data_IF_711402686438
#
_entry.id   IF_711402686438
#
_cell.length_a   1.000
_cell.length_b   1.000
_cell.length_c   1.000
_cell.angle_alpha   90.00
_cell.angle_beta   90.00
_cell.angle_gamma   90.00
#
_symmetry.space_group_name_H-M   'P 1'
#
loop_
_entity.id
_entity.type
_entity.pdbx_description
1 polymer ?
#
# COMPACT_ATOMS: atom_id res chain seq x y z
N UNK A 1 4.00 28.41 -11.66
CA UNK A 1 3.21 28.36 -10.52
C UNK A 1 3.75 28.33 -9.21
N UNK A 2 3.57 29.23 -7.91
CA UNK A 2 4.52 29.11 -7.19
C UNK A 2 4.33 27.76 -6.62
N UNK A 3 5.39 27.64 -5.53
CA UNK A 3 5.74 25.70 -4.81
C UNK A 3 4.63 26.06 -3.45
N UNK A 4 4.07 27.37 -2.80
CA UNK A 4 2.58 27.00 -2.17
C UNK A 4 1.17 26.18 -3.04
N UNK A 5 1.40 26.67 -4.26
CA UNK A 5 0.36 26.78 -4.67
C UNK A 5 0.47 25.33 -5.21
N UNK A 6 1.50 23.94 -5.73
CA UNK A 6 1.96 23.30 -5.84
C UNK A 6 1.49 22.26 -4.89
N UNK A 7 2.00 22.63 -3.56
CA UNK A 7 1.48 21.99 -2.39
C UNK A 7 0.11 21.54 -1.65
N UNK A 8 -0.24 22.88 -2.25
CA UNK A 8 -1.92 23.19 -2.05
C UNK A 8 -2.61 21.67 -2.99
N UNK A 9 -2.12 22.22 -4.55
CA UNK A 9 -2.90 21.08 -5.67
C UNK A 9 -2.52 19.31 -5.03
N UNK A 10 -1.29 19.22 -4.87
CA UNK A 10 -0.84 17.76 -3.82
C UNK A 10 -1.60 17.43 -3.28
N UNK A 11 -2.08 18.29 -2.10
CA UNK A 11 -2.69 18.06 -0.77
C UNK A 11 -4.37 17.86 -1.44
N UNK A 12 -4.97 18.06 -1.99
CA UNK A 12 -6.20 18.37 -2.74
C UNK A 12 -5.97 16.67 -3.41
N UNK A 13 -4.94 15.93 -4.23
CA UNK A 13 -4.74 14.94 -4.85
C UNK A 13 -4.57 14.15 -3.67
N UNK A 14 -4.35 13.89 -2.50
CA UNK A 14 -4.23 12.70 -1.63
C UNK A 14 -5.61 12.70 -1.15
N UNK A 15 -6.36 13.79 -0.65
CA UNK A 15 -8.15 13.89 -0.47
C UNK A 15 -8.76 13.18 -1.48
N UNK A 16 -8.50 13.53 -2.91
CA UNK A 16 -9.45 12.62 -3.68
C UNK A 16 -8.64 10.80 -4.11
N UNK A 17 -7.39 10.79 -3.64
CA UNK A 17 -7.15 9.68 -3.48
C UNK A 17 -7.82 8.68 -2.53
N UNK A 18 -7.74 9.16 -1.17
CA UNK A 18 -8.79 9.17 0.06
C UNK A 18 -10.07 8.78 -0.27
N UNK A 19 -10.79 9.53 -1.10
CA UNK A 19 -12.32 9.54 -1.37
C UNK A 19 -11.87 8.39 -2.14
N UNK A 20 -11.39 7.68 -3.10
CA UNK A 20 -11.44 6.74 -4.05
C UNK A 20 -11.76 8.00 -5.57
N UNK A 21 -11.67 9.04 -5.88
CA UNK A 21 -11.74 9.63 -7.00
C UNK A 21 -10.20 9.63 -7.78
N UNK A 22 -10.16 8.96 -7.88
CA UNK A 22 -8.54 8.64 -9.30
C UNK A 22 -8.28 9.54 -10.60
N UNK A 23 -9.78 9.99 -11.18
CA UNK A 23 -9.33 10.94 -12.26
C UNK A 23 -8.70 12.26 -11.58
N UNK A 24 -9.85 12.79 -10.70
CA UNK A 24 -9.55 13.78 -9.88
C UNK A 24 -8.03 13.97 -9.59
N UNK A 25 -7.45 12.89 -8.81
CA UNK A 25 -6.56 12.98 -8.04
C UNK A 25 -5.78 13.07 -9.07
N UNK A 26 -5.42 12.18 -9.79
CA UNK A 26 -4.62 12.53 -11.00
C UNK A 26 -4.19 13.77 -12.07
N UNK A 27 -5.29 14.59 -12.08
CA UNK A 27 -5.27 15.87 -12.88
C UNK A 27 -4.73 16.76 -11.46
N UNK A 28 -5.00 16.61 -10.31
CA UNK A 28 -3.94 17.80 -9.32
C UNK A 28 -2.85 17.19 -9.14
N UNK A 29 -2.30 16.08 -9.38
CA UNK A 29 -1.03 15.19 -9.18
C UNK A 29 -0.23 16.41 -10.99
N UNK A 30 -1.32 16.35 -11.44
CA UNK A 30 -0.44 16.80 -12.66
C UNK A 30 -0.35 18.40 -12.87
N UNK A 31 -1.07 18.84 -12.27
CA UNK A 31 -0.90 20.18 -12.23
C UNK A 31 0.03 20.63 -10.92
N UNK A 32 0.57 19.86 -10.05
CA UNK A 32 1.42 19.96 -8.54
C UNK A 32 3.26 19.25 -9.69
N UNK A 33 3.14 19.43 -10.65
CA UNK A 33 4.48 18.94 -11.45
C UNK A 33 5.60 19.13 -10.64
N UNK A 34 6.20 20.45 -10.52
CA UNK A 34 7.46 20.87 -9.55
C UNK A 34 7.74 20.00 -8.29
N UNK A 35 6.67 18.68 -7.89
CA UNK A 35 6.97 18.16 -6.76
C UNK A 35 7.73 17.04 -7.26
N UNK A 36 8.03 16.76 -8.26
CA UNK A 36 8.34 15.32 -8.74
C UNK A 36 9.30 14.74 -7.97
N UNK A 37 10.13 15.55 -7.39
CA UNK A 37 11.58 15.24 -6.48
C UNK A 37 11.17 14.59 -5.00
N UNK A 38 9.86 14.55 -5.02
CA UNK A 38 8.99 14.23 -3.59
C UNK A 38 8.59 12.65 -3.35
N UNK A 39 9.37 12.31 -2.06
CA UNK A 39 8.75 10.58 -2.50
C UNK A 39 7.27 10.50 -2.06
N UNK A 40 6.58 10.98 -1.50
CA UNK A 40 5.13 10.85 -1.51
C UNK A 40 4.51 11.27 -2.54
N UNK A 41 4.94 12.16 -3.26
CA UNK A 41 4.05 12.22 -4.90
C UNK A 41 4.64 11.68 -5.89
N UNK A 42 5.82 10.63 -5.96
CA UNK A 42 6.07 9.85 -6.91
C UNK A 42 5.18 8.73 -6.49
N UNK A 43 4.95 7.99 -5.54
CA UNK A 43 4.11 6.93 -4.99
C UNK A 43 3.18 7.21 -5.08
N UNK A 44 2.34 8.35 -4.77
CA UNK A 44 0.65 8.83 -4.60
C UNK A 44 0.18 9.08 -6.77
N UNK A 45 0.99 9.64 -7.42
CA UNK A 45 1.33 9.29 -8.77
C UNK A 45 0.75 7.78 -8.89
N UNK A 46 1.93 7.61 -9.18
CA UNK A 46 2.03 5.91 -8.92
C UNK A 46 0.79 5.37 -9.33
N UNK A 47 0.45 5.34 -7.97
CA UNK A 47 -1.08 4.63 -7.73
C UNK A 47 -2.31 5.21 -8.50
N UNK A 48 -2.26 6.21 -8.69
CA UNK A 48 -3.14 6.99 -9.89
C UNK A 48 -2.98 6.38 -11.24
N UNK A 49 -1.70 6.15 -11.40
CA UNK A 49 -1.33 6.14 -13.04
C UNK A 49 -1.62 4.26 -13.02
N UNK A 50 -1.54 3.62 -12.00
CA UNK A 50 -1.71 2.20 -12.45
C UNK A 50 -3.26 2.32 -12.23
N UNK A 51 -4.17 3.33 -11.45
CA UNK A 51 -5.47 3.05 -11.37
C UNK A 51 -6.05 3.62 -12.78
N UNK A 52 -6.17 4.67 -13.25
CA UNK A 52 -6.23 5.14 -14.03
C UNK A 52 -6.17 4.82 -15.72
N UNK A 53 -4.84 4.89 -15.79
CA UNK A 53 -4.03 4.70 -17.31
C UNK A 53 -3.93 3.14 -17.40
N UNK A 54 -3.67 2.70 -16.58
CA UNK A 54 -3.29 1.04 -16.12
C UNK A 54 -1.79 0.84 -16.86
N UNK A 55 -1.05 1.92 -16.50
CA UNK A 55 0.24 1.85 -16.86
C UNK A 55 1.20 1.27 -16.11
N UNK A 56 0.80 -0.33 -15.71
CA UNK A 56 1.94 -1.08 -14.55
C UNK A 56 3.79 -0.72 -14.21
N UNK A 57 3.97 -0.77 -15.81
CA UNK A 57 5.54 -0.67 -15.70
C UNK A 57 5.94 0.96 -14.92
N UNK A 58 5.24 2.06 -15.79
CA UNK A 58 5.41 3.51 -15.07
C UNK A 58 4.84 3.23 -13.65
N UNK A 59 3.97 3.08 -13.11
CA UNK A 59 3.72 2.61 -12.11
C UNK A 59 4.66 2.42 -11.07
N UNK A 60 5.74 1.17 -11.19
CA UNK A 60 5.91 -0.04 -10.76
C UNK A 60 7.18 0.63 -10.58
N UNK A 61 8.00 1.92 -11.75
CA UNK A 61 9.07 2.44 -11.78
C UNK A 61 8.63 4.07 -10.88
N UNK A 62 8.27 4.27 -11.05
CA UNK A 62 7.94 5.81 -9.73
C UNK A 62 7.65 5.07 -8.30
N UNK A 63 6.31 4.51 -8.14
CA UNK A 63 6.73 3.79 -6.53
C UNK A 63 7.85 3.08 -6.43
N UNK A 64 9.26 2.99 -7.03
CA UNK A 64 10.01 2.12 -6.78
C UNK A 64 11.20 3.20 -6.44
N UNK A 65 10.81 4.31 -7.47
CA UNK A 65 11.71 5.25 -7.39
C UNK A 65 11.49 6.34 -5.65
N UNK A 66 10.35 6.47 -5.39
CA UNK A 66 9.93 6.60 -4.12
C UNK A 66 10.20 5.57 -3.08
N UNK A 67 10.62 4.30 -2.79
CA UNK A 67 11.09 3.44 -2.23
C UNK A 67 12.70 3.77 -2.21
N UNK A 68 13.34 4.37 -3.30
CA UNK A 68 14.80 4.58 -2.89
C UNK A 68 15.35 5.51 -2.18
N UNK A 69 14.41 6.58 -2.25
CA UNK A 69 14.46 7.69 -1.49
C UNK A 69 14.07 7.36 0.23
N UNK A 70 12.97 7.16 0.05
CA UNK A 70 12.14 6.65 1.53
C UNK A 70 12.23 4.90 2.05
N UNK A 71 13.62 4.19 1.76
CA UNK A 71 12.91 2.94 1.77
C UNK A 71 12.32 1.97 3.07
N UNK A 72 12.27 2.85 4.48
CA UNK A 72 11.77 2.35 5.54
C UNK A 72 10.02 2.98 5.72
N UNK A 73 9.37 4.25 4.48
CA UNK A 73 8.16 3.84 4.46
C UNK A 73 7.19 3.39 4.16
N UNK A 74 6.06 3.18 4.87
CA UNK A 74 5.39 1.73 4.89
C UNK A 74 3.99 2.36 3.94
N UNK A 75 4.33 3.83 3.75
CA UNK A 75 3.11 4.31 2.36
C UNK A 75 3.61 3.92 0.99
N UNK A 76 5.00 3.99 0.71
CA UNK A 76 5.61 3.33 -0.75
C UNK A 76 5.21 1.98 -0.78
N UNK A 77 5.80 1.27 0.28
CA UNK A 77 5.36 -0.14 0.39
C UNK A 77 3.75 -0.41 0.07
N UNK A 78 2.66 0.20 1.01
CA UNK A 78 1.77 0.32 0.27
C UNK A 78 0.94 0.28 -1.10
N UNK A 79 1.56 1.19 -1.42
CA UNK A 79 0.84 1.89 -2.99
C UNK A 79 1.77 0.96 -3.91
N UNK A 80 3.25 0.31 -3.93
CA UNK A 80 3.43 -0.19 -4.70
C UNK A 80 2.87 -1.91 -4.67
N UNK A 81 2.25 -2.28 -3.18
CA UNK A 81 1.66 -3.52 -3.29
C UNK A 81 0.13 -3.21 -3.70
N UNK A 82 -0.23 -2.58 -3.97
CA UNK A 82 -1.61 -2.07 -4.68
C UNK A 82 -1.66 -1.92 -5.76
N UNK A 83 -0.39 -1.50 -6.70
CA UNK A 83 -0.07 -1.51 -7.57
C UNK A 83 0.32 -2.66 -8.70
N UNK A 84 1.04 -3.91 -7.85
CA UNK A 84 1.08 -5.17 -8.31
C UNK A 84 -0.66 -6.13 -7.93
N UNK A 85 -1.09 -5.24 -7.22
CA UNK A 85 -2.27 -6.01 -7.11
C UNK A 85 -3.13 -5.97 -8.17
N UNK A 86 -3.50 -4.68 -8.73
CA UNK A 86 -3.97 -4.36 -9.56
C UNK A 86 -3.07 -4.89 -10.82
N UNK A 87 -1.95 -5.00 -11.28
CA UNK A 87 -0.85 -5.77 -12.42
C UNK A 87 -1.38 -7.09 -12.19
N UNK A 88 -2.13 -7.80 -11.74
CA UNK A 88 -3.04 -8.94 -10.96
C UNK A 88 -1.56 -9.74 -10.34
N UNK A 89 -0.67 -9.45 -9.75
CA UNK A 89 0.86 -9.67 -9.56
C UNK A 89 0.95 -10.19 -8.17
N UNK A 90 -0.41 -11.10 -7.73
CA UNK A 90 -0.65 -11.30 -5.80
C UNK A 90 0.77 -11.78 -5.12
N UNK A 91 1.59 -12.81 -5.46
CA UNK A 91 2.73 -12.62 -5.15
C UNK A 91 3.16 -11.70 -4.50
N UNK A 92 3.95 -10.60 -5.64
CA UNK A 92 4.83 -9.65 -5.39
C UNK A 92 4.07 -8.52 -4.39
N UNK A 93 2.94 -8.57 -4.57
CA UNK A 93 1.94 -7.61 -4.00
C UNK A 93 2.43 -7.90 -2.55
N UNK A 94 2.44 -9.44 -1.62
CA UNK A 94 2.38 -10.08 -0.41
C UNK A 94 3.43 -10.01 -0.03
N UNK A 95 4.68 -9.89 -1.03
CA UNK A 95 6.10 -9.65 -0.80
C UNK A 95 6.12 -7.90 -0.06
N UNK A 96 5.95 -7.32 -0.82
CA UNK A 96 5.76 -5.91 -0.74
C UNK A 96 5.27 -5.43 0.22
N UNK A 97 3.72 -6.26 1.27
CA UNK A 97 3.47 -5.80 1.82
C UNK A 97 4.22 -5.99 3.16
N UNK A 98 4.69 -7.53 3.46
CA UNK A 98 5.24 -8.12 3.96
C UNK A 98 6.96 -7.11 4.65
N UNK A 99 7.44 -6.51 3.14
CA UNK A 99 8.76 -5.46 3.53
C UNK A 99 7.83 -4.46 4.25
N UNK A 100 7.27 -3.92 4.04
CA UNK A 100 6.17 -2.67 4.65
C UNK A 100 6.36 -2.93 6.43
N UNK A 101 5.85 -3.58 6.63
CA UNK A 101 5.52 -4.40 7.58
C UNK A 101 7.04 -4.73 8.34
N UNK A 102 7.81 -4.61 7.81
CA UNK A 102 9.13 -4.72 8.68
C UNK A 102 9.72 -3.46 9.70
N UNK A 103 9.14 -2.47 8.93
CA UNK A 103 9.56 -0.97 9.65
C UNK A 103 7.98 -0.16 10.27
N UNK A 104 7.50 -1.34 10.90
CA UNK A 104 6.63 -0.60 11.72
C UNK A 104 5.20 -1.60 11.36
N UNK A 105 4.18 -1.52 12.19
CA UNK A 105 2.81 -2.25 12.30
C UNK A 105 2.17 -0.71 11.38
N UNK A 106 1.48 -0.96 10.13
CA UNK A 106 0.67 -0.27 9.43
C UNK A 106 -0.86 -0.87 9.03
N UNK A 107 -1.97 -0.25 9.76
CA UNK A 107 -3.26 -0.51 9.48
C UNK A 107 -3.94 -0.94 8.25
N UNK A 108 -3.20 -0.13 7.20
CA UNK A 108 -3.83 -0.01 5.78
C UNK A 108 -3.01 -1.24 4.66
N UNK A 109 -2.00 -1.82 5.44
CA UNK A 109 -0.94 -2.97 4.62
C UNK A 109 -1.82 -4.24 5.18
N UNK A 110 -2.09 -4.27 6.46
CA UNK A 110 -3.29 -5.01 7.30
C UNK A 110 -4.01 -5.50 6.85
N UNK A 111 -4.79 -4.28 6.43
CA UNK A 111 -6.42 -4.40 5.82
C UNK A 111 -6.22 -4.77 4.40
N UNK A 112 -5.26 -4.49 3.65
CA UNK A 112 -5.33 -4.77 1.92
C UNK A 112 -4.89 -6.50 2.17
N UNK A 113 -3.99 -6.82 3.01
CA UNK A 113 -3.44 -8.63 3.44
C UNK A 113 -4.98 -9.27 3.89
N UNK A 114 -5.58 -8.82 4.87
CA UNK A 114 -7.01 -9.02 5.10
C UNK A 114 -7.80 -9.61 3.69
N UNK A 115 -8.11 -8.81 3.17
CA UNK A 115 -8.59 -8.35 1.78
C UNK A 115 -8.40 -9.85 0.33
N UNK A 116 -6.95 -10.30 0.87
CA UNK A 116 -6.49 -11.04 -0.17
C UNK A 116 -6.47 -12.64 0.87
N UNK A 117 -7.22 -12.38 2.00
CA UNK A 117 -7.40 -13.93 2.64
C UNK A 117 -5.52 -14.58 3.45
N UNK A 118 -5.18 -13.67 3.71
CA UNK A 118 -3.41 -14.14 4.49
C UNK A 118 -4.47 -14.27 5.96
N UNK A 119 -4.50 -15.01 6.53
CA UNK A 119 -4.43 -15.64 7.76
C UNK A 119 -3.51 -14.87 9.07
N UNK A 120 -3.85 -14.33 9.52
CA UNK A 120 -3.12 -13.61 10.95
C UNK A 120 -2.56 -14.97 11.04
N UNK A 121 -0.90 -14.40 11.72
CA UNK A 121 -0.15 -15.53 12.29
C UNK A 121 -0.97 -16.70 12.97
N UNK A 122 -0.54 -17.79 13.32
CA UNK A 122 -0.94 -18.80 14.14
C UNK A 122 -0.60 -18.49 15.70
N UNK A 123 -1.44 -18.70 16.73
CA UNK A 123 -1.14 -18.15 18.27
C UNK A 123 -0.22 -18.54 18.79
N UNK A 124 0.80 -19.42 18.70
CA UNK A 124 1.68 -20.58 18.82
C UNK A 124 2.41 -20.46 17.24
N UNK A 125 3.10 -18.89 16.92
CA UNK A 125 4.29 -18.95 15.73
C UNK A 125 5.18 -20.22 15.57
N UNK A 126 5.57 -21.13 16.76
CA UNK A 126 6.63 -21.38 16.87
C UNK A 126 6.24 -23.04 15.71
N UNK A 127 5.15 -23.33 15.90
CA UNK A 127 4.71 -24.51 15.79
C UNK A 127 3.99 -24.80 14.06
N UNK A 128 4.11 -25.86 13.99
CA UNK A 128 3.70 -25.62 12.33
C UNK A 128 2.09 -25.61 12.29
N UNK A 129 1.57 -24.62 11.24
CA UNK A 129 0.28 -24.18 11.49
C UNK A 129 -0.98 -25.71 11.45
N UNK A 130 -0.48 -26.65 10.87
CA UNK A 130 -1.43 -27.86 10.98
C UNK A 130 -1.26 -28.58 12.12
N UNK A 131 -0.60 -28.00 13.29
CA UNK A 131 -0.16 -28.60 15.22
C UNK A 131 -1.76 -28.32 15.48
N UNK A 132 -2.01 -29.34 16.27
CA UNK A 132 -3.46 -29.54 17.00
C UNK A 132 -3.35 -28.38 17.79
N UNK A 133 -2.54 -27.71 18.78
CA UNK A 133 -2.37 -26.56 19.18
C UNK A 133 -3.11 -25.45 19.07
N UNK A 134 -2.61 -25.00 17.49
CA UNK A 134 -2.35 -23.99 16.84
C UNK A 134 -4.35 -24.18 16.41
N UNK A 135 -4.64 -25.05 15.86
CA UNK A 135 -5.84 -25.39 15.53
C UNK A 135 -7.40 -24.89 16.75
N UNK A 136 -7.20 -25.95 17.52
CA UNK A 136 -7.55 -25.74 19.01
C UNK A 136 -7.70 -24.27 19.75
N UNK A 137 -6.50 -23.57 19.83
CA UNK A 137 -6.59 -22.05 20.49
C UNK A 137 -7.54 -21.15 18.89
N UNK A 138 -6.74 -21.12 18.18
CA UNK A 138 -7.82 -20.63 16.59
C UNK A 138 -8.99 -20.69 16.87
N UNK A 139 -9.61 -21.94 17.13
CA UNK A 139 -11.34 -22.31 17.05
C UNK A 139 -11.80 -21.53 18.01
N UNK A 140 -10.91 -21.79 19.89
CA UNK A 140 -11.45 -21.05 21.03
C UNK A 140 -11.30 -19.56 20.98
N UNK A 141 -10.13 -18.85 21.01
CA UNK A 141 -10.13 -17.67 20.53
C UNK A 141 -11.44 -16.77 19.62
N UNK A 142 -12.05 -17.93 18.69
CA UNK A 142 -12.79 -16.94 17.51
C UNK A 142 -13.93 -16.79 18.42
N UNK A 143 -14.55 -18.00 19.20
CA UNK A 143 -15.92 -17.89 20.39
C UNK A 143 -15.60 -17.40 21.06
N UNK A 144 -14.85 -16.63 21.70
CA UNK A 144 -14.54 -15.94 22.72
C UNK A 144 -14.54 -14.14 22.20
N UNK A 145 -14.24 -14.29 20.68
CA UNK A 145 -14.29 -12.77 20.03
C UNK A 145 -12.92 -12.13 20.01
N UNK A 146 -12.04 -12.94 20.53
CA UNK A 146 -10.86 -12.61 20.93
C UNK A 146 -9.94 -12.61 19.78
N UNK A 147 -9.85 -13.06 18.57
CA UNK A 147 -8.99 -12.94 17.60
C UNK A 147 -10.33 -12.83 16.26
#
# INVERSE_FOLDING_TARGET
MSEAKNREMFEKALEAIADGQEYLALTYIDQASTMENEPLYLSSKALCVAKVRRSFKEAIYLCRDALEFEPTNPVHHLNLGKIYLLAGQKKKALSTFYDGLKHGRNPSILSEMEKLGVRKSPFFSFLARRHPLNKYSGILLSKFGLR
#
